data_IF_046919728466
#
_entry.id   IF_046919728466
#
_cell.length_a   1.000
_cell.length_b   1.000
_cell.length_c   1.000
_cell.angle_alpha   90.00
_cell.angle_beta   90.00
_cell.angle_gamma   90.00
#
_symmetry.space_group_name_H-M   'P 1'
#
loop_
_entity.id
_entity.type
_entity.pdbx_description
1 polymer ?
#
# COMPACT_ATOMS: atom_id res chain seq x y z
N UNK A 1 13.13 21.65 -38.09
CA UNK A 1 14.29 22.26 -37.61
C UNK A 1 13.58 23.32 -36.71
N UNK A 2 13.80 23.72 -35.65
CA UNK A 2 13.40 24.98 -35.09
C UNK A 2 14.71 25.51 -34.54
N UNK A 3 15.24 26.75 -34.44
CA UNK A 3 16.04 27.28 -34.62
C UNK A 3 16.14 29.08 -33.75
N UNK A 4 16.53 29.07 -32.48
CA UNK A 4 16.63 30.62 -31.93
C UNK A 4 17.19 31.66 -33.00
N UNK A 5 17.14 32.88 -32.28
CA UNK A 5 17.13 33.89 -32.90
C UNK A 5 19.29 34.44 -33.46
N UNK A 6 19.88 32.84 -32.35
CA UNK A 6 21.08 33.27 -32.47
C UNK A 6 21.95 31.90 -33.58
N UNK A 7 20.76 31.47 -34.42
CA UNK A 7 20.38 30.61 -35.69
C UNK A 7 20.77 28.89 -35.11
N UNK A 8 21.08 28.74 -33.74
CA UNK A 8 21.28 27.76 -33.27
C UNK A 8 20.05 26.65 -33.33
N UNK A 9 20.14 25.68 -33.11
CA UNK A 9 18.90 24.40 -33.59
C UNK A 9 19.21 24.22 -32.10
N UNK A 10 17.60 24.17 -31.53
CA UNK A 10 16.83 24.19 -30.65
C UNK A 10 15.92 23.13 -30.12
N UNK A 11 15.45 22.79 -31.57
CA UNK A 11 14.37 21.40 -31.53
C UNK A 11 14.83 20.36 -32.73
N UNK A 12 14.48 19.38 -32.94
CA UNK A 12 14.82 18.54 -34.04
C UNK A 12 13.50 17.53 -34.33
N UNK A 13 12.36 17.90 -34.49
CA UNK A 13 11.38 16.55 -35.30
C UNK A 13 10.81 15.40 -34.06
N UNK A 14 10.53 16.16 -32.95
CA UNK A 14 10.25 15.50 -31.93
C UNK A 14 11.37 15.26 -31.00
N UNK A 15 12.84 16.01 -30.49
CA UNK A 15 13.92 15.61 -29.99
C UNK A 15 14.08 17.15 -29.73
N UNK A 16 14.67 17.88 -28.55
CA UNK A 16 15.09 18.63 -27.73
C UNK A 16 16.86 18.81 -27.85
N UNK A 17 17.32 19.65 -28.02
CA UNK A 17 18.78 20.26 -27.74
C UNK A 17 18.85 20.29 -25.98
N UNK A 18 20.01 19.27 -25.78
CA UNK A 18 20.26 19.58 -24.06
C UNK A 18 21.23 19.82 -23.82
N UNK A 19 22.28 20.61 -24.76
CA UNK A 19 23.05 21.76 -24.39
C UNK A 19 24.79 21.20 -24.46
N UNK A 20 24.88 19.43 -24.51
CA UNK A 20 25.96 19.23 -24.53
C UNK A 20 26.93 19.73 -25.85
N UNK A 21 27.52 20.29 -25.42
CA UNK A 21 28.78 20.31 -26.97
C UNK A 21 29.77 19.41 -26.59
N UNK A 22 30.39 18.59 -27.38
CA UNK A 22 31.73 17.30 -26.76
C UNK A 22 32.75 17.74 -27.70
N UNK A 23 33.69 17.88 -27.98
CA UNK A 23 34.32 17.41 -29.22
C UNK A 23 35.60 16.15 -29.00
N UNK A 24 34.67 14.97 -28.84
CA UNK A 24 35.66 13.64 -28.26
C UNK A 24 34.61 12.46 -29.14
N UNK A 25 35.30 11.39 -28.99
CA UNK A 25 35.09 9.99 -29.12
C UNK A 25 33.89 9.34 -28.86
N UNK A 26 33.01 8.58 -29.57
CA UNK A 26 31.91 8.32 -29.84
C UNK A 26 31.31 7.53 -28.50
N UNK A 27 32.46 6.87 -27.95
CA UNK A 27 31.63 6.17 -26.68
C UNK A 27 31.52 7.28 -25.39
N UNK A 28 32.20 8.61 -25.20
CA UNK A 28 32.16 9.30 -24.37
C UNK A 28 31.01 10.13 -24.71
N UNK A 29 30.20 10.10 -25.66
CA UNK A 29 28.93 10.59 -26.08
C UNK A 29 27.88 10.00 -26.07
N UNK A 30 28.09 8.50 -26.32
CA UNK A 30 26.98 7.39 -26.11
C UNK A 30 26.81 7.18 -24.26
N UNK A 31 27.68 7.25 -23.57
CA UNK A 31 27.80 7.69 -21.76
C UNK A 31 27.25 8.40 -21.42
N UNK A 32 27.71 10.08 -21.94
CA UNK A 32 26.97 11.16 -21.64
C UNK A 32 25.56 10.93 -22.35
N UNK A 33 24.95 10.83 -23.39
CA UNK A 33 23.46 10.30 -23.49
C UNK A 33 22.60 9.62 -22.77
N UNK A 34 23.56 8.41 -22.46
CA UNK A 34 22.36 7.12 -21.19
C UNK A 34 22.43 8.24 -19.78
N UNK A 35 23.39 8.99 -19.69
CA UNK A 35 23.67 9.20 -18.17
C UNK A 35 22.22 10.50 -18.42
N UNK A 36 21.82 11.24 -19.08
CA UNK A 36 21.02 12.25 -19.37
C UNK A 36 19.66 11.85 -19.15
N UNK A 37 19.29 10.28 -20.11
CA UNK A 37 18.26 9.58 -20.24
C UNK A 37 17.90 8.86 -19.18
N UNK A 38 18.95 8.41 -18.19
CA UNK A 38 18.78 8.21 -17.15
C UNK A 38 18.35 8.79 -16.15
N UNK A 39 19.02 10.42 -16.06
CA UNK A 39 18.39 11.60 -15.18
C UNK A 39 16.93 12.00 -15.68
N UNK A 40 16.78 11.93 -16.67
CA UNK A 40 14.93 12.26 -17.51
C UNK A 40 14.31 10.99 -17.21
N UNK A 41 14.28 9.82 -17.06
CA UNK A 41 13.49 8.92 -16.74
C UNK A 41 13.53 8.76 -14.87
N UNK A 42 14.48 9.21 -14.50
CA UNK A 42 14.64 9.01 -12.99
C UNK A 42 13.73 10.39 -12.68
N UNK A 43 14.05 11.04 -12.90
CA UNK A 43 12.97 12.46 -12.30
C UNK A 43 11.28 12.25 -12.47
N UNK A 44 11.22 11.55 -13.85
CA UNK A 44 9.82 11.40 -14.50
C UNK A 44 9.44 10.42 -13.44
N UNK A 45 9.70 9.63 -13.04
CA UNK A 45 9.35 8.66 -12.02
C UNK A 45 9.33 9.21 -10.41
N UNK A 46 10.11 9.80 -10.25
CA UNK A 46 9.95 10.54 -8.85
C UNK A 46 8.94 11.46 -8.87
N UNK A 47 8.40 12.24 -9.98
CA UNK A 47 7.61 12.77 -9.80
C UNK A 47 5.88 12.16 -10.10
N UNK A 48 5.84 11.18 -10.69
CA UNK A 48 4.99 10.38 -10.51
C UNK A 48 4.93 9.78 -8.71
N UNK A 49 5.56 9.52 -8.43
CA UNK A 49 5.81 8.84 -7.07
C UNK A 49 5.13 10.20 -6.00
N UNK A 50 6.15 11.07 -6.05
CA UNK A 50 5.53 12.28 -5.33
C UNK A 50 4.46 12.76 -5.46
N UNK A 51 3.62 13.00 -6.69
CA UNK A 51 2.16 12.81 -6.59
C UNK A 51 1.07 11.98 -5.72
N UNK A 52 1.91 10.55 -5.90
CA UNK A 52 1.10 9.55 -5.11
C UNK A 52 1.50 9.55 -3.47
N UNK A 53 2.74 9.89 -3.20
CA UNK A 53 3.02 10.10 -1.88
C UNK A 53 2.43 10.80 -1.04
N UNK A 54 1.99 12.33 -1.79
CA UNK A 54 1.30 13.28 -1.18
C UNK A 54 0.15 13.30 -0.78
N UNK A 55 -1.10 12.05 -1.62
CA UNK A 55 -1.91 11.56 -1.25
C UNK A 55 -2.26 10.74 0.00
N UNK A 56 -1.68 9.96 0.62
CA UNK A 56 -1.17 9.76 1.92
C UNK A 56 -1.26 10.40 2.57
N UNK A 57 -1.48 12.22 3.13
CA UNK A 57 -1.38 12.63 4.12
C UNK A 57 -2.72 12.82 4.77
N UNK A 58 -3.95 12.75 4.17
CA UNK A 58 -5.23 12.79 4.64
C UNK A 58 -5.61 11.41 5.45
N UNK A 59 -4.60 10.10 4.97
CA UNK A 59 -4.83 9.07 5.78
C UNK A 59 -4.59 8.90 6.77
N UNK A 60 -3.14 8.98 7.06
CA UNK A 60 -2.02 9.74 7.81
C UNK A 60 -2.70 10.17 9.26
N UNK A 61 -3.12 11.63 8.92
CA UNK A 61 -3.55 13.10 9.67
C UNK A 61 -4.83 12.01 10.41
N UNK A 62 -5.37 11.30 9.31
CA UNK A 62 -7.11 10.79 10.21
C UNK A 62 -6.04 10.11 11.16
N UNK A 63 -5.46 8.92 10.93
CA UNK A 63 -5.08 7.71 11.84
C UNK A 63 -4.54 8.57 12.88
N UNK A 64 -3.39 9.65 12.93
CA UNK A 64 -2.82 10.51 14.18
C UNK A 64 -4.41 11.06 14.75
N UNK A 65 -5.06 11.82 14.29
CA UNK A 65 -6.14 12.47 15.16
C UNK A 65 -6.91 11.36 15.96
N UNK A 66 -7.27 9.94 15.16
CA UNK A 66 -7.61 9.10 15.57
C UNK A 66 -6.91 8.49 17.20
N UNK A 67 -5.60 8.54 17.11
CA UNK A 67 -5.11 7.82 17.71
C UNK A 67 -3.21 8.50 18.53
N UNK A 68 -3.36 9.43 19.22
CA UNK A 68 -1.82 9.88 19.60
C UNK A 68 -0.74 9.07 19.60
N UNK A 69 -0.27 8.56 18.65
CA UNK A 69 0.59 7.49 18.73
C UNK A 69 2.00 8.23 17.70
N UNK A 70 2.70 7.74 18.37
CA UNK A 70 4.25 7.98 18.16
C UNK A 70 4.98 7.44 16.19
N UNK A 71 4.57 6.39 16.56
CA UNK A 71 4.90 5.78 14.84
C UNK A 71 4.18 6.56 14.43
N UNK A 72 2.82 7.07 13.96
CA UNK A 72 2.31 7.63 12.88
C UNK A 72 2.62 8.97 12.55
N UNK A 73 2.94 9.36 13.47
CA UNK A 73 3.96 10.70 13.70
C UNK A 73 5.41 10.36 13.00
N UNK A 74 6.08 9.02 13.19
CA UNK A 74 6.91 8.79 12.68
C UNK A 74 6.89 8.49 11.08
N UNK A 75 5.58 8.09 10.63
CA UNK A 75 5.57 7.74 9.28
C UNK A 75 5.27 9.09 8.59
N UNK A 76 4.40 9.80 9.33
CA UNK A 76 4.37 11.25 8.30
C UNK A 76 5.40 12.15 8.53
N UNK A 77 6.45 12.06 9.47
CA UNK A 77 7.97 12.37 8.99
C UNK A 77 8.77 11.79 7.70
N UNK A 78 8.69 10.29 7.95
CA UNK A 78 8.94 8.88 6.61
C UNK A 78 8.84 9.99 5.08
N UNK A 79 7.41 9.92 5.44
CA UNK A 79 6.94 10.50 4.40
C UNK A 79 6.96 11.95 4.11
N UNK A 80 6.63 13.14 5.01
CA UNK A 80 7.54 14.29 4.16
C UNK A 80 9.02 14.13 3.60
N UNK A 81 9.86 13.25 4.47
CA UNK A 81 11.29 13.64 4.05
C UNK A 81 11.25 12.42 2.64
N UNK A 82 10.37 11.71 2.13
CA UNK A 82 10.63 10.77 0.93
C UNK A 82 10.45 11.74 0.04
N UNK A 83 9.05 12.54 -0.06
CA UNK A 83 8.44 13.12 -0.66
C UNK A 83 9.10 14.53 -1.39
N UNK A 84 9.91 14.74 -0.05
CA UNK A 84 10.82 16.11 -0.33
C UNK A 84 11.84 15.93 -1.33
N UNK A 85 12.63 14.44 -1.08
CA UNK A 85 13.74 13.94 -1.71
C UNK A 85 13.29 13.43 -3.14
N UNK A 86 11.96 13.29 -3.60
CA UNK A 86 11.32 12.55 -4.97
C UNK A 86 11.03 14.05 -5.56
N UNK A 87 10.86 15.45 -4.76
CA UNK A 87 10.39 16.48 -5.37
C UNK A 87 12.03 17.20 -5.93
N UNK A 88 13.19 16.53 -5.62
CA UNK A 88 14.65 17.88 -5.81
C UNK A 88 14.84 17.58 -7.45
N UNK A 89 15.11 18.72 -7.34
CA UNK A 89 15.72 19.26 -8.79
C UNK A 89 17.24 18.21 -8.95
N UNK A 90 18.10 17.99 -7.87
CA UNK A 90 19.53 17.57 -8.05
C UNK A 90 19.72 16.65 -6.46
N UNK A 91 20.19 15.50 -6.82
CA UNK A 91 19.94 14.37 -5.95
C UNK A 91 21.58 14.31 -5.69
N UNK A 92 21.83 13.57 -4.98
CA UNK A 92 23.26 13.02 -3.93
C UNK A 92 23.18 12.18 -3.38
N UNK A 93 24.57 11.16 -2.75
CA UNK A 93 25.17 9.99 -1.74
C UNK A 93 23.97 10.07 -0.54
N UNK A 94 23.91 11.12 -0.35
CA UNK A 94 22.76 12.04 0.99
C UNK A 94 21.75 11.27 1.36
N UNK A 95 21.12 11.57 -0.08
CA UNK A 95 19.70 11.65 -0.49
C UNK A 95 19.48 10.06 -0.16
N UNK A 96 20.64 9.16 -0.96
CA UNK A 96 20.34 8.19 -0.94
C UNK A 96 20.30 7.39 0.66
N UNK A 97 21.29 7.74 1.46
CA UNK A 97 21.45 7.30 2.97
C UNK A 97 19.99 7.87 3.50
N UNK A 98 19.37 9.25 3.59
CA UNK A 98 18.36 9.09 4.02
C UNK A 98 16.71 8.06 3.41
N UNK A 99 16.65 8.01 2.31
CA UNK A 99 16.15 7.32 1.59
C UNK A 99 15.98 5.93 2.27
N UNK A 100 17.20 5.26 2.59
CA UNK A 100 17.10 3.79 3.21
C UNK A 100 16.97 3.80 4.77
N UNK A 101 17.14 5.33 5.50
CA UNK A 101 16.84 5.28 6.98
C UNK A 101 15.15 5.80 6.85
N UNK A 102 14.94 6.14 6.28
CA UNK A 102 13.20 6.36 5.97
C UNK A 102 12.63 5.23 5.41
N UNK A 103 13.00 4.34 4.96
CA UNK A 103 12.55 2.88 4.15
C UNK A 103 12.43 2.04 6.02
N UNK A 104 13.92 1.77 6.90
CA UNK A 104 14.19 1.85 7.50
C UNK A 104 13.44 2.23 8.81
N UNK A 105 12.67 2.97 9.19
CA UNK A 105 11.92 3.67 9.76
C UNK A 105 10.36 2.63 9.61
N UNK A 106 10.21 2.76 8.45
CA UNK A 106 8.78 2.32 8.01
C UNK A 106 8.57 0.99 8.19
N UNK A 107 9.65 0.58 8.05
CA UNK A 107 9.76 -1.19 7.85
C UNK A 107 9.73 -1.64 9.30
N UNK A 108 10.53 -0.92 10.32
CA UNK A 108 10.20 -1.38 11.82
C UNK A 108 9.16 -1.22 12.12
N UNK A 109 8.34 0.05 12.20
CA UNK A 109 6.81 0.28 11.82
C UNK A 109 5.85 -0.64 11.92
N UNK A 110 6.47 -1.23 10.34
CA UNK A 110 5.49 -2.36 9.63
C UNK A 110 5.17 -3.39 10.47
N UNK A 111 6.45 -4.14 10.94
CA UNK A 111 7.09 -5.45 11.76
C UNK A 111 6.29 -5.56 13.59
N UNK A 112 6.44 -4.05 13.62
CA UNK A 112 5.85 -4.00 15.12
C UNK A 112 4.06 -3.98 15.25
N UNK A 113 4.01 -3.98 13.95
CA UNK A 113 2.67 -4.02 14.26
C UNK A 113 1.65 -5.04 13.28
N UNK A 114 2.43 -5.62 12.60
CA UNK A 114 2.34 -7.25 12.29
C UNK A 114 2.47 -7.95 13.59
N UNK A 115 3.72 -7.84 14.50
CA UNK A 115 3.88 -8.75 15.74
C UNK A 115 2.25 -8.35 16.83
N UNK A 116 2.40 -6.95 16.97
CA UNK A 116 0.92 -6.96 17.65
C UNK A 116 -0.36 -7.51 16.92
N UNK A 117 -0.30 -7.60 15.43
CA UNK A 117 -2.18 -7.99 14.62
C UNK A 117 -1.71 -9.77 15.38
N UNK A 118 -0.98 -10.08 15.15
CA UNK A 118 -0.54 -11.64 15.44
C UNK A 118 -1.12 -11.76 16.66
N UNK A 119 -0.98 -11.29 17.70
CA UNK A 119 -1.14 -10.79 18.96
C UNK A 119 -2.53 -11.07 19.55
N UNK A 120 -3.03 -9.98 18.78
CA UNK A 120 -4.17 -9.76 18.48
C UNK A 120 -5.34 -10.68 18.23
N UNK A 121 -4.89 -11.21 16.66
CA UNK A 121 -5.83 -12.54 16.47
C UNK A 121 -5.93 -13.59 17.20
N UNK A 122 -4.90 -13.93 18.51
CA UNK A 122 -4.50 -14.89 19.57
C UNK A 122 -5.36 -14.57 20.32
N UNK A 123 -5.41 -13.30 20.80
CA UNK A 123 -6.66 -12.66 22.21
C UNK A 123 -7.80 -12.94 21.68
N UNK A 124 -8.04 -12.59 20.17
CA UNK A 124 -9.53 -12.68 19.56
C UNK A 124 -10.27 -13.93 19.67
N UNK A 125 -8.76 -15.00 19.28
CA UNK A 125 -9.51 -15.84 18.92
C UNK A 125 -10.09 -16.60 20.46
N UNK A 126 -9.63 -16.41 21.95
CA UNK A 126 -9.92 -17.14 23.01
C UNK A 126 -10.81 -16.00 23.53
N UNK A 127 -11.37 -14.76 23.16
CA UNK A 127 -12.43 -13.78 23.66
C UNK A 127 -13.98 -14.67 23.65
N UNK A 128 -14.68 -14.28 24.79
CA UNK A 128 -15.94 -14.48 24.73
C UNK A 128 -16.79 -13.96 24.90
N UNK A 129 -15.99 -12.93 25.67
CA UNK A 129 -17.03 -11.35 26.07
C UNK A 129 -17.09 -10.30 24.77
N UNK A 130 -18.52 -10.35 24.19
CA UNK A 130 -18.92 -9.27 22.96
C UNK A 130 -18.73 -8.21 22.80
N UNK A 131 -18.18 -7.38 24.23
CA UNK A 131 -17.45 -6.12 24.27
C UNK A 131 -16.55 -6.11 23.75
N UNK A 132 -15.58 -6.93 24.39
CA UNK A 132 -14.36 -7.22 24.63
C UNK A 132 -14.04 -7.39 23.26
N UNK A 133 -14.45 -8.13 22.79
CA UNK A 133 -14.51 -8.53 21.00
C UNK A 133 -14.50 -7.58 20.20
N UNK A 134 -15.90 -6.83 20.34
CA UNK A 134 -16.12 -5.74 19.78
C UNK A 134 -14.81 -4.24 19.69
N UNK A 135 -14.18 -4.20 20.91
CA UNK A 135 -13.22 -3.44 21.04
C UNK A 135 -12.33 -4.04 20.71
N UNK A 136 -12.02 -5.38 20.42
CA UNK A 136 -10.53 -6.18 19.63
C UNK A 136 -10.43 -6.00 18.26
N UNK A 137 -11.73 -6.11 17.62
CA UNK A 137 -12.11 -6.05 16.40
C UNK A 137 -11.42 -4.85 15.50
N UNK A 138 -12.22 -3.31 16.72
CA UNK A 138 -11.52 -2.35 15.74
C UNK A 138 -9.57 -1.87 15.90
N UNK A 139 -9.45 -2.73 17.02
CA UNK A 139 -8.01 -2.38 17.72
C UNK A 139 -6.92 -3.03 16.26
N UNK A 140 -7.61 -4.45 15.68
CA UNK A 140 -6.73 -4.69 14.92
C UNK A 140 -7.30 -4.63 13.51
N UNK A 141 -8.30 -3.62 13.28
CA UNK A 141 -8.58 -3.09 12.27
C UNK A 141 -7.83 -1.73 12.00
N UNK A 142 -7.21 -0.79 13.27
CA UNK A 142 -6.58 0.04 13.18
C UNK A 142 -5.05 -0.49 12.56
N UNK A 143 -5.02 -1.47 13.20
CA UNK A 143 -3.23 -1.69 13.69
C UNK A 143 -3.62 -2.36 12.00
N UNK A 144 -3.49 -3.17 11.35
CA UNK A 144 -3.80 -3.81 9.78
C UNK A 144 -3.85 -2.38 8.98
N UNK A 145 -4.39 -1.26 9.45
CA UNK A 145 -4.72 -0.21 8.57
C UNK A 145 -2.68 0.71 8.81
N UNK A 146 -2.30 0.68 9.61
CA UNK A 146 -0.86 0.90 10.10
C UNK A 146 0.17 0.33 9.64
N UNK A 147 -0.20 -1.15 9.17
CA UNK A 147 0.42 -2.20 8.87
C UNK A 147 0.48 -1.90 7.63
N UNK A 148 -0.32 -1.43 6.64
CA UNK A 148 -0.66 -1.47 5.40
C UNK A 148 -0.20 0.10 5.32
N UNK A 149 -0.06 1.24 5.44
CA UNK A 149 0.30 2.42 5.65
C UNK A 149 1.97 2.04 5.40
N UNK A 150 2.24 1.59 6.55
CA UNK A 150 3.75 1.64 6.99
C UNK A 150 4.44 0.75 6.16
N UNK A 151 3.77 -0.44 5.74
CA UNK A 151 4.41 -1.49 4.37
C UNK A 151 4.31 -0.62 2.87
N UNK A 152 3.53 0.20 2.67
CA UNK A 152 3.19 1.15 1.08
C UNK A 152 4.31 1.82 1.36
N UNK A 153 4.59 2.63 2.18
CA UNK A 153 5.61 3.84 2.73
C UNK A 153 7.61 2.79 2.21
N UNK A 154 7.13 1.55 2.89
CA UNK A 154 8.49 1.28 2.57
C UNK A 154 8.73 1.32 1.26
N UNK A 155 7.21 0.38 0.39
CA UNK A 155 7.89 -0.06 -1.12
C UNK A 155 8.22 1.72 -1.94
N UNK A 156 7.73 2.97 -1.51
CA UNK A 156 7.84 4.08 -2.54
C UNK A 156 9.22 4.31 -1.78
N UNK A 157 9.68 4.03 -0.86
CA UNK A 157 11.04 4.57 -0.51
C UNK A 157 12.40 3.46 -1.56
N UNK A 158 11.37 2.46 -1.84
CA UNK A 158 12.43 1.38 -3.04
C UNK A 158 12.30 2.08 -4.50
N UNK A 159 11.40 2.50 -4.49
CA UNK A 159 11.13 3.09 -6.23
C UNK A 159 11.74 4.42 -6.32
N UNK A 160 11.84 5.78 -5.18
CA UNK A 160 12.67 6.26 -5.10
C UNK A 160 13.80 5.88 -4.58
N UNK A 161 14.50 5.30 -3.80
CA UNK A 161 16.02 4.90 -4.44
C UNK A 161 16.32 4.35 -6.07
N UNK A 162 15.37 3.81 -6.48
CA UNK A 162 15.80 3.09 -7.89
C UNK A 162 15.31 4.96 -8.59
N UNK A 163 14.43 5.69 -8.85
CA UNK A 163 13.97 7.22 -9.21
C UNK A 163 15.44 7.67 -9.02
N UNK A 164 16.48 7.78 -7.90
CA UNK A 164 17.28 8.34 -7.41
C UNK A 164 18.30 7.99 -7.93
N UNK A 165 18.79 7.08 -8.14
CA UNK A 165 20.05 6.25 -8.77
C UNK A 165 19.83 6.32 -9.98
N UNK A 166 18.67 6.49 -10.85
CA UNK A 166 18.45 6.69 -12.04
C UNK A 166 18.91 8.60 -12.19
N UNK A 167 18.36 9.13 -11.33
CA UNK A 167 18.40 10.50 -11.39
C UNK A 167 20.27 10.78 -11.39
N UNK A 168 21.17 10.14 -10.48
CA UNK A 168 22.69 10.17 -10.65
C UNK A 168 23.37 9.60 -11.67
N UNK A 169 22.38 8.60 -12.65
CA UNK A 169 23.40 8.00 -13.42
C UNK A 169 24.26 6.88 -13.30
N UNK A 170 24.89 6.06 -14.27
CA UNK A 170 26.11 5.25 -14.17
C UNK A 170 26.22 4.06 -13.53
N UNK A 171 24.83 4.07 -12.65
CA UNK A 171 24.40 3.04 -11.62
C UNK A 171 23.72 1.37 -12.09
N UNK A 172 23.44 1.17 -13.65
CA UNK A 172 22.52 0.37 -14.25
C UNK A 172 22.78 -0.86 -13.55
N UNK A 173 23.99 -1.07 -13.07
CA UNK A 173 23.63 -2.99 -12.38
C UNK A 173 22.65 -2.77 -10.90
N UNK A 174 22.86 -2.20 -10.35
CA UNK A 174 22.26 -1.55 -9.01
C UNK A 174 20.93 -1.20 -9.15
N UNK A 175 20.48 -0.54 -10.27
CA UNK A 175 19.82 -0.44 -10.31
C UNK A 175 18.82 -1.42 -11.04
N UNK A 176 19.05 -2.60 -11.65
CA UNK A 176 18.40 -3.84 -12.31
C UNK A 176 18.19 -4.50 -11.06
N UNK A 177 19.67 -4.99 -10.13
CA UNK A 177 19.54 -5.74 -8.60
C UNK A 177 18.33 -5.20 -7.72
N UNK A 178 18.20 -3.38 -7.47
CA UNK A 178 17.08 -2.98 -6.63
C UNK A 178 15.78 -3.42 -7.50
N UNK A 179 15.56 -3.11 -8.73
CA UNK A 179 14.40 -3.27 -9.40
C UNK A 179 13.62 -4.95 -9.18
N UNK A 180 15.00 -5.87 -9.29
CA UNK A 180 14.31 -7.46 -9.11
C UNK A 180 14.18 -7.56 -7.28
N UNK A 181 14.49 -7.00 -6.85
CA UNK A 181 14.43 -6.67 -5.36
C UNK A 181 13.08 -6.91 -5.18
N UNK A 182 12.57 -4.80 -5.55
CA UNK A 182 11.05 -4.82 -5.85
C UNK A 182 10.46 -5.61 -6.23
N UNK A 183 10.33 -6.20 -7.35
CA UNK A 183 9.78 -6.99 -7.58
C UNK A 183 9.06 -8.17 -6.70
N UNK A 184 9.94 -8.61 -6.25
CA UNK A 184 10.05 -9.58 -5.05
C UNK A 184 9.31 -9.27 -3.70
N UNK A 185 10.01 -8.37 -3.22
CA UNK A 185 9.63 -7.47 -2.02
C UNK A 185 7.72 -6.97 -2.48
N UNK A 186 7.64 -6.67 -3.04
CA UNK A 186 6.39 -6.02 -3.73
C UNK A 186 5.29 -7.58 -3.51
N UNK A 187 5.29 -8.27 -4.67
CA UNK A 187 4.92 -9.62 -4.70
C UNK A 187 4.30 -9.94 -3.13
N UNK A 188 5.48 -10.17 -2.09
CA UNK A 188 5.17 -11.11 -0.43
C UNK A 188 4.91 -9.90 -0.33
N UNK A 189 4.90 -8.47 -0.34
CA UNK A 189 4.09 -7.43 0.67
C UNK A 189 2.90 -7.44 1.23
N UNK A 190 2.74 -7.01 2.64
CA UNK A 190 1.24 -6.77 3.58
C UNK A 190 0.18 -6.24 2.62
N UNK A 191 0.97 -4.97 1.72
CA UNK A 191 0.26 -3.59 0.88
C UNK A 191 -0.56 -4.77 -0.81
N UNK A 192 -0.01 -5.66 -1.23
CA UNK A 192 -0.11 -5.98 -2.51
C UNK A 192 -1.18 -7.21 -2.03
N UNK A 193 -1.17 -8.22 -0.58
CA UNK A 193 -1.81 -9.13 0.26
C UNK A 193 -2.75 -8.85 0.88
N UNK A 194 -3.38 -7.51 0.93
CA UNK A 194 -4.62 -7.05 1.99
C UNK A 194 -5.62 -7.83 2.11
N UNK A 195 -6.10 -7.85 0.87
CA UNK A 195 -7.02 -8.56 0.85
C UNK A 195 -7.39 -10.11 1.17
N UNK A 196 -6.53 -10.56 0.99
CA UNK A 196 -5.93 -12.32 1.41
C UNK A 196 -5.55 -12.13 3.31
N UNK A 197 -5.17 -11.24 3.46
CA UNK A 197 -4.36 -10.74 4.95
C UNK A 197 -5.77 -10.72 5.54
N UNK A 198 -6.82 -9.81 5.30
CA UNK A 198 -7.78 -9.46 5.95
C UNK A 198 -8.83 -10.33 5.82
N UNK A 199 -8.84 -11.19 4.77
CA UNK A 199 -9.87 -12.23 5.08
C UNK A 199 -8.69 -13.60 6.09
N UNK A 200 -7.72 -13.89 6.00
CA UNK A 200 -7.58 -14.58 6.87
C UNK A 200 -7.71 -14.23 8.42
N UNK A 201 -7.59 -13.18 8.67
CA UNK A 201 -7.69 -12.89 10.31
C UNK A 201 -9.47 -12.58 10.32
N UNK A 202 -10.00 -12.65 9.73
CA UNK A 202 -11.57 -12.89 9.80
C UNK A 202 -12.59 -14.15 9.42
N UNK A 203 -12.05 -14.72 8.86
CA UNK A 203 -12.02 -16.87 7.83
C UNK A 203 -12.33 -17.18 9.72
N UNK A 204 -11.29 -17.72 10.38
CA UNK A 204 -11.20 -18.24 11.29
C UNK A 204 -12.54 -17.86 12.63
N UNK A 205 -13.08 -16.05 12.67
CA UNK A 205 -14.12 -15.74 13.67
C UNK A 205 -15.36 -15.96 12.74
N UNK A 206 -15.26 -16.10 11.23
CA UNK A 206 -17.07 -16.26 10.72
C UNK A 206 -17.05 -17.52 10.90
N UNK A 207 -16.36 -18.48 11.04
CA UNK A 207 -16.66 -20.18 11.08
C UNK A 207 -17.33 -20.21 12.57
N UNK A 208 -16.46 -19.38 13.51
CA UNK A 208 -16.72 -19.43 14.87
C UNK A 208 -17.72 -19.21 15.14
N UNK A 209 -18.46 -18.01 14.54
CA UNK A 209 -19.66 -17.78 14.92
C UNK A 209 -20.42 -17.93 14.09
N UNK A 210 -20.29 -18.80 12.96
CA UNK A 210 -21.94 -19.44 12.20
C UNK A 210 -21.86 -20.77 13.24
N UNK A 211 -20.84 -21.71 13.57
CA UNK A 211 -20.77 -22.61 14.09
C UNK A 211 -21.93 -22.33 15.58
N UNK A 212 -21.72 -20.95 16.28
CA UNK A 212 -22.43 -20.71 17.60
C UNK A 212 -23.69 -20.61 17.23
N UNK A 213 -24.21 -19.67 16.42
CA UNK A 213 -25.42 -19.66 15.50
C UNK A 213 -25.80 -20.88 15.44
N UNK A 214 -25.81 -21.70 14.54
CA UNK A 214 -26.12 -23.00 14.47
C UNK A 214 -26.06 -24.02 15.64
N UNK A 215 -25.90 -23.85 16.60
CA UNK A 215 -25.68 -24.30 18.46
C UNK A 215 -26.97 -23.86 18.58
N UNK A 216 -27.36 -22.38 18.71
CA UNK A 216 -27.71 -21.85 19.31
C UNK A 216 -29.65 -21.92 18.55
N UNK A 217 -29.60 -21.95 17.46
CA UNK A 217 -30.47 -22.22 16.21
C UNK A 217 -30.79 -23.94 16.82
N UNK A 218 -30.15 -24.68 17.07
CA UNK A 218 -30.63 -26.03 17.20
C UNK A 218 -31.34 -26.34 18.79
N UNK A 219 -30.81 -25.73 19.63
CA UNK A 219 -31.48 -25.00 20.76
C UNK A 219 -32.91 -24.47 20.67
N UNK A 220 -33.00 -23.91 20.23
CA UNK A 220 -34.39 -23.12 19.88
C UNK A 220 -35.16 -23.98 19.44
N UNK A 221 -34.99 -24.83 18.42
CA UNK A 221 -35.32 -26.18 17.23
C UNK A 221 -36.30 -26.58 19.05
N UNK A 222 -35.13 -27.23 19.53
CA UNK A 222 -35.35 -28.30 20.73
C UNK A 222 -36.27 -27.66 21.66
N UNK A 223 -36.36 -26.58 21.89
CA UNK A 223 -36.86 -25.77 23.04
C UNK A 223 -38.36 -25.67 22.09
N UNK A 224 -38.53 -25.49 21.52
CA UNK A 224 -40.25 -25.15 20.09
C UNK A 224 -41.05 -26.34 20.34
N UNK A 225 -39.54 -27.57 19.72
CA UNK A 225 -40.58 -28.91 19.80
C UNK A 225 -40.92 -29.15 21.18
N UNK A 226 -40.59 -28.94 22.32
CA UNK A 226 -40.57 -29.52 23.42
C UNK A 226 -42.09 -28.35 24.28
N UNK A 227 -42.50 -27.28 23.32
CA UNK A 227 -43.23 -26.60 23.64
C UNK A 227 -44.38 -27.07 22.99
N UNK A 228 -44.49 -27.67 21.57
CA UNK A 228 -45.35 -27.88 20.93
C UNK A 228 -45.66 -29.35 20.98
N UNK A 229 -45.03 -30.33 21.54
CA UNK A 229 -45.50 -31.66 22.23
C UNK A 229 -46.22 -31.83 23.31
N UNK A 230 -46.66 -30.89 24.00
CA UNK A 230 -48.01 -31.13 24.96
C UNK A 230 -49.29 -31.00 24.66
N UNK A 231 -50.04 -32.32 25.16
CA UNK A 231 -51.50 -32.36 24.73
C UNK A 231 -51.91 -31.04 25.88
N UNK A 232 -52.70 -30.69 26.23
CA UNK A 232 -53.95 -29.82 27.03
C UNK A 232 -53.59 -30.04 27.90
N UNK A 233 -52.81 -29.63 28.96
CA UNK A 233 -52.38 -30.01 30.37
C UNK A 233 -52.75 -28.59 31.18
N UNK A 234 -53.39 -28.44 32.46
CA UNK A 234 -54.06 -27.25 33.02
C UNK A 234 -52.75 -26.56 33.86
N UNK A 235 -51.76 -27.14 33.68
CA UNK A 235 -50.20 -26.56 34.77
C UNK A 235 -50.13 -25.25 34.28
N UNK A 236 -50.54 -24.49 34.35
CA UNK A 236 -50.41 -23.05 33.98
C UNK A 236 -48.56 -22.75 34.17
N UNK A 237 -48.15 -23.23 35.50
CA UNK A 237 -46.88 -22.87 35.89
C UNK A 237 -46.02 -23.63 34.46
N UNK A 238 -45.79 -24.45 34.20
CA UNK A 238 -45.20 -25.73 33.45
C UNK A 238 -44.98 -24.45 32.11
N UNK A 239 -46.36 -24.44 31.78
CA UNK A 239 -46.22 -23.56 29.95
C UNK A 239 -45.72 -22.06 30.36
N UNK A 240 -45.39 -21.56 31.78
CA UNK A 240 -44.84 -20.45 31.66
C UNK A 240 -43.37 -20.61 32.11
N UNK A 241 -42.72 -21.61 32.28
CA UNK A 241 -41.37 -21.95 32.64
C UNK A 241 -40.57 -22.44 31.25
N UNK A 242 -41.53 -23.01 30.53
CA UNK A 242 -41.44 -23.68 28.66
C UNK A 242 -41.87 -22.36 28.41
N UNK A 243 -42.34 -21.41 28.05
CA UNK A 243 -42.13 -20.28 27.42
C UNK A 243 -41.23 -19.06 27.69
N UNK A 244 -40.62 -19.06 28.67
CA UNK A 244 -39.63 -18.50 28.91
C UNK A 244 -38.30 -19.03 28.52
N UNK A 245 -38.33 -20.07 28.58
CA UNK A 245 -37.12 -21.32 27.98
C UNK A 245 -37.17 -20.53 26.24
N UNK A 246 -37.93 -20.32 25.66
CA UNK A 246 -38.61 -20.74 24.18
C UNK A 246 -37.72 -19.19 23.94
N UNK A 247 -38.71 -18.33 24.92
CA UNK A 247 -38.08 -17.01 24.57
C UNK A 247 -36.58 -16.26 24.75
N UNK A 248 -35.94 -17.22 25.90
CA UNK A 248 -34.92 -17.12 25.85
C UNK A 248 -33.75 -17.39 24.64
N UNK A 249 -34.23 -18.69 24.31
CA UNK A 249 -33.74 -19.66 23.13
C UNK A 249 -33.62 -18.40 22.41
N UNK A 250 -34.72 -17.98 21.39
CA UNK A 250 -34.66 -17.07 20.44
C UNK A 250 -34.07 -16.13 20.65
N UNK A 251 -33.77 -15.31 21.57
CA UNK A 251 -33.09 -14.09 21.68
C UNK A 251 -31.72 -14.35 22.37
N UNK A 252 -31.36 -15.78 22.33
CA UNK A 252 -30.29 -15.95 22.28
C UNK A 252 -29.53 -16.01 20.62
N UNK A 253 -30.30 -16.57 19.96
CA UNK A 253 -30.11 -16.98 18.62
C UNK A 253 -29.91 -15.63 17.77
N UNK A 254 -31.14 -14.32 18.12
CA UNK A 254 -31.34 -13.06 17.91
C UNK A 254 -29.82 -12.06 17.90
N UNK A 255 -29.12 -12.13 19.07
CA UNK A 255 -28.16 -11.68 19.54
C UNK A 255 -26.70 -12.44 18.63
N UNK A 256 -26.93 -13.60 18.14
CA UNK A 256 -25.98 -14.14 17.51
C UNK A 256 -25.84 -13.92 16.05
N UNK A 257 -27.09 -13.42 15.73
CA UNK A 257 -27.08 -12.76 14.32
C UNK A 257 -26.68 -11.66 14.26
N UNK A 258 -27.24 -10.68 15.10
CA UNK A 258 -26.59 -9.39 15.69
C UNK A 258 -25.14 -9.34 15.26
N UNK A 259 -24.49 -10.20 16.39
CA UNK A 259 -23.20 -10.32 16.22
C UNK A 259 -22.04 -10.60 15.48
N UNK A 260 -22.89 -11.45 14.08
CA UNK A 260 -22.35 -11.85 12.61
C UNK A 260 -22.18 -11.04 11.89
N UNK A 261 -23.60 -10.08 11.76
CA UNK A 261 -23.66 -8.84 10.98
C UNK A 261 -22.83 -8.07 11.80
N UNK A 262 -22.57 -7.45 12.58
CA UNK A 262 -21.27 -6.65 12.89
C UNK A 262 -19.81 -7.13 12.60
N UNK A 263 -20.01 -8.37 13.18
CA UNK A 263 -18.41 -8.44 12.32
C UNK A 263 -18.08 -8.48 10.74
N UNK A 264 -19.72 -9.39 10.30
CA UNK A 264 -19.14 -8.78 8.67
C UNK A 264 -19.34 -7.24 8.02
N UNK A 265 -20.12 -6.14 9.15
CA UNK A 265 -19.67 -5.07 8.81
C UNK A 265 -18.37 -4.37 9.07
N UNK A 266 -17.62 -5.20 10.20
CA UNK A 266 -16.43 -4.53 10.32
C UNK A 266 -15.18 -5.13 8.92
N UNK A 267 -15.50 -6.02 8.67
CA UNK A 267 -14.84 -6.73 7.89
C UNK A 267 -14.93 -6.11 6.89
N UNK A 268 -15.98 -5.59 6.03
CA UNK A 268 -17.02 -5.19 4.97
C UNK A 268 -16.22 -3.60 5.10
N UNK A 269 -16.30 -3.15 6.34
CA UNK A 269 -15.48 -1.64 6.35
C UNK A 269 -14.09 -1.93 6.09
N UNK A 270 -13.48 -2.67 6.22
CA UNK A 270 -11.60 -2.78 6.22
C UNK A 270 -11.42 -2.88 4.91
N UNK A 271 -12.12 -4.22 4.49
CA UNK A 271 -11.80 -4.83 3.19
C UNK A 271 -12.02 -3.50 2.24
N UNK A 272 -13.46 -2.20 2.22
CA UNK A 272 -13.28 -1.50 1.58
C UNK A 272 -12.55 -0.33 1.92
N UNK A 273 -12.24 0.12 2.86
CA UNK A 273 -11.36 1.12 3.17
C UNK A 273 -9.86 0.84 2.46
N UNK A 274 -9.04 -0.26 2.58
CA UNK A 274 -8.06 -0.74 2.58
C UNK A 274 -7.72 -1.11 0.86
N UNK A 275 -9.26 -1.62 0.41
CA UNK A 275 -8.95 -1.73 -1.09
C UNK A 275 -9.12 -0.61 -1.86
N UNK A 276 -10.11 0.54 -1.17
CA UNK A 276 -10.52 1.63 -1.93
C UNK A 276 -8.96 2.96 -1.53
N UNK A 277 -8.44 2.41 -0.27
CA UNK A 277 -7.00 2.71 -0.32
C UNK A 277 -6.09 2.53 -1.70
N UNK A 278 -5.95 1.26 -1.84
CA UNK A 278 -4.62 0.70 -2.86
C UNK A 278 -5.64 1.21 -4.18
N UNK A 279 -7.28 0.74 -4.58
CA UNK A 279 -7.09 1.53 -5.91
C UNK A 279 -6.88 2.86 -6.03
N UNK A 280 -7.01 3.51 -5.11
CA UNK A 280 -6.52 4.92 -5.53
C UNK A 280 -5.35 5.39 -5.74
N UNK A 281 -4.77 4.46 -5.56
CA UNK A 281 -3.14 4.68 -5.34
C UNK A 281 -2.79 4.01 -6.41
N UNK A 282 -1.85 4.63 -7.44
CA UNK A 282 -1.24 4.15 -8.53
C UNK A 282 0.52 3.36 -8.70
N UNK A 283 0.31 2.79 -7.14
CA UNK A 283 2.05 2.38 -7.05
C UNK A 283 1.83 1.05 -7.79
N UNK A 284 0.86 0.04 -7.66
CA UNK A 284 0.91 -0.57 -8.19
C UNK A 284 1.54 -0.96 -10.11
N UNK A 285 0.79 0.70 -10.63
CA UNK A 285 1.19 0.65 -11.93
C UNK A 285 2.45 1.11 -12.13
N UNK A 286 3.15 2.34 -11.35
CA UNK A 286 4.33 2.68 -11.07
C UNK A 286 5.48 1.49 -10.51
N UNK A 287 5.41 0.62 -10.18
CA UNK A 287 5.82 -0.36 -9.74
C UNK A 287 6.12 -1.49 -11.30
N UNK A 288 5.02 -1.89 -11.82
CA UNK A 288 4.72 -2.43 -13.00
C UNK A 288 5.93 -1.50 -14.20
N UNK A 289 5.46 -0.31 -14.66
CA UNK A 289 6.46 0.32 -15.86
C UNK A 289 7.82 0.65 -14.89
N UNK A 290 8.16 0.14 -13.46
CA UNK A 290 9.81 0.30 -13.12
C UNK A 290 10.14 -0.80 -13.14
N UNK A 291 9.60 -1.88 -13.37
CA UNK A 291 10.00 -3.43 -13.33
C UNK A 291 10.06 -3.72 -15.09
N UNK A 292 9.34 -3.27 -15.62
CA UNK A 292 8.77 -3.63 -17.32
C UNK A 292 10.20 -2.58 -18.09
N UNK A 293 10.29 -1.64 -17.62
CA UNK A 293 10.93 -0.83 -18.14
C UNK A 293 12.37 -0.23 -17.97
N UNK A 294 13.45 -1.09 -17.44
CA UNK A 294 14.65 -0.74 -16.91
C UNK A 294 15.17 -0.44 -18.07
N UNK A 295 15.35 1.14 -18.32
CA UNK A 295 15.98 1.66 -19.71
C UNK A 295 15.02 1.10 -20.70
N UNK A 296 14.53 2.23 -21.41
CA UNK A 296 13.95 2.60 -22.73
C UNK A 296 15.21 2.89 -23.53
N UNK A 297 16.15 2.22 -23.93
CA UNK A 297 17.30 2.92 -25.20
C UNK A 297 16.34 3.40 -26.00
N UNK A 298 16.39 4.77 -25.79
CA UNK A 298 15.31 6.11 -26.98
C UNK A 298 16.12 6.24 -27.70
N UNK A 299 16.04 6.36 -28.94
CA UNK A 299 16.75 7.31 -30.16
C UNK A 299 17.95 8.00 -29.79
N UNK A 300 18.87 8.27 -29.47
CA UNK A 300 19.77 9.62 -29.59
C UNK A 300 19.96 10.52 -31.23
N UNK A 301 19.31 11.25 -31.31
CA UNK A 301 19.56 11.70 -32.27
C UNK A 301 21.04 12.58 -32.59
N UNK A 302 22.25 12.18 -33.44
CA UNK A 302 22.85 12.87 -33.29
C UNK A 302 23.50 14.34 -35.03
N UNK A 303 24.01 15.38 -34.54
CA UNK A 303 24.35 16.34 -35.38
C UNK A 303 25.71 16.84 -35.44
N UNK A 304 26.10 16.45 -36.10
CA UNK A 304 27.82 16.64 -36.25
C UNK A 304 27.55 18.67 -36.91
N UNK A 305 28.11 19.39 -35.69
CA UNK A 305 28.43 20.77 -36.39
C UNK A 305 29.84 20.85 -37.60
N UNK A 306 29.80 22.71 -38.23
CA UNK A 306 30.69 22.47 -39.12
C UNK A 306 31.95 22.25 -37.90
N UNK A 307 32.04 22.66 -36.77
CA UNK A 307 33.58 22.78 -35.43
C UNK A 307 33.88 21.54 -35.30
N UNK A 308 33.95 20.43 -35.78
CA UNK A 308 34.47 19.55 -34.57
C UNK A 308 33.23 19.17 -33.76
N UNK A 309 32.35 19.98 -33.14
CA UNK A 309 31.49 19.97 -31.50
C UNK A 309 30.04 18.91 -32.23
N UNK A 310 29.86 17.76 -31.54
CA UNK A 310 28.09 17.06 -31.66
C UNK A 310 27.42 17.70 -31.00
N UNK A 311 25.81 17.96 -31.08
CA UNK A 311 25.06 18.01 -30.24
C UNK A 311 24.05 16.89 -30.37
N UNK A 312 23.47 16.84 -29.40
CA UNK A 312 23.14 15.50 -28.78
C UNK A 312 21.60 16.09 -28.45
N UNK A 313 20.54 15.29 -28.67
CA UNK A 313 18.95 15.46 -29.24
C UNK A 313 18.63 14.51 -28.46
N UNK A 314 17.64 14.54 -27.04
CA UNK A 314 16.62 13.47 -26.94
C UNK A 314 15.52 13.11 -27.53
N UNK A 315 14.89 12.28 -27.53
CA UNK A 315 13.49 12.46 -27.96
C UNK A 315 12.44 13.04 -26.73
N UNK A 316 11.74 14.04 -27.20
CA UNK A 316 10.43 14.25 -26.41
C UNK A 316 9.44 13.62 -26.98
N UNK A 317 8.52 12.77 -25.49
CA UNK A 317 7.35 12.58 -25.59
C UNK A 317 6.61 13.44 -25.30
N UNK A 318 5.64 13.71 -25.98
CA UNK A 318 4.08 14.04 -25.58
C UNK A 318 3.76 13.73 -25.01
#
# INVERSE_FOLDING_TARGET
MVRDSSGRITEHAGFADIGISASVNPTIILSAGMQVMSAVSGTYYLHKIQDQITNMDAKLEELLNIHHDTNIGRLIATRKGLSEIASRDFVDATDLYAIRNYKKTADEIHEEYMYRLERLERELNMEFDSNAEGKKLIDINFTMTIAFEANKLSLFAELIEIGTRMKIGGQIEIINGLTSQLERNYASSFYHKVDLEVEKVYSIRRQQSNSELVAKEKKYEKSLEKFTDFPIVPHWGILAIKAGRLVKSKRDVNKAVEKIELENKNLGKVKIDMKQNKENDRIDNIIVEVVELPYKEKEILYIPTVNNKQRVFVPMED
#
